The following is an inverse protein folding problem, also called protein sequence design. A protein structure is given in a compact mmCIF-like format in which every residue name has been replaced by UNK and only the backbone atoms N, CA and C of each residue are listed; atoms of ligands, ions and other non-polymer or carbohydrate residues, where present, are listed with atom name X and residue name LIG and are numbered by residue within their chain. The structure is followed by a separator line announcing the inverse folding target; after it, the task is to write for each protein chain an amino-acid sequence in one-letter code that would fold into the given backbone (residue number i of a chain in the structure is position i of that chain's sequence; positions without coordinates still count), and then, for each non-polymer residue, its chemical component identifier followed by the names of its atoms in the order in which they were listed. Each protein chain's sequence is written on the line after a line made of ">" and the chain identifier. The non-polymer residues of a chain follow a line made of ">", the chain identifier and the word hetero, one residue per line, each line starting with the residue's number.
data_IF_355804019629
#
_entry.id   IF_355804019629
#
_cell.length_a   1.000
_cell.length_b   1.000
_cell.length_c   1.000
_cell.angle_alpha   90.00
_cell.angle_beta   90.00
_cell.angle_gamma   90.00
#
_symmetry.space_group_name_H-M   'P 1'
#
loop_
_entity.id
_entity.type
_entity.pdbx_description
1 polymer ?
#
# COMPACT_ATOMS: atom_id res chain seq x y z
N UNK A 1 25.82 18.31 6.16
CA UNK A 1 24.88 17.24 6.93
C UNK A 1 23.91 17.97 8.10
N UNK A 2 22.92 17.00 8.57
CA UNK A 2 21.75 18.10 9.25
C UNK A 2 22.30 17.15 10.56
N UNK A 3 22.51 17.83 11.79
CA UNK A 3 22.93 17.32 12.85
C UNK A 3 21.36 16.60 13.90
N UNK A 4 21.31 15.53 14.72
CA UNK A 4 20.66 15.18 15.35
C UNK A 4 19.09 15.56 15.96
N UNK A 5 20.05 16.76 16.32
CA UNK A 5 18.64 17.33 17.25
C UNK A 5 18.10 18.30 16.14
N UNK A 6 18.43 18.94 14.89
CA UNK A 6 17.56 19.45 13.79
C UNK A 6 16.85 18.64 13.35
N UNK A 7 17.09 16.77 12.79
CA UNK A 7 16.14 16.20 12.38
C UNK A 7 15.44 15.64 13.31
N UNK A 8 15.77 15.37 14.63
CA UNK A 8 14.49 15.68 15.65
C UNK A 8 13.73 16.36 15.80
N UNK A 9 13.97 17.71 15.52
CA UNK A 9 12.76 18.86 15.53
C UNK A 9 12.07 18.72 14.13
N UNK A 10 12.76 18.44 13.41
CA UNK A 10 12.05 18.51 11.69
C UNK A 10 10.93 17.38 12.14
N UNK A 11 11.21 16.13 12.65
CA UNK A 11 10.48 14.74 12.97
C UNK A 11 9.59 15.07 13.54
N UNK A 12 9.51 16.06 15.02
CA UNK A 12 8.55 16.75 16.02
C UNK A 12 7.62 17.22 14.93
N UNK A 13 8.43 18.49 14.11
CA UNK A 13 7.22 19.26 13.28
C UNK A 13 6.57 18.30 11.99
N UNK A 14 6.80 17.33 11.22
CA UNK A 14 6.29 16.63 10.77
C UNK A 14 4.95 16.19 11.68
N UNK A 15 5.51 15.10 12.50
CA UNK A 15 4.38 14.21 13.22
C UNK A 15 3.03 14.86 13.92
N UNK A 16 3.47 16.77 14.22
CA UNK A 16 2.65 17.92 14.97
C UNK A 16 1.31 17.82 13.54
N UNK A 17 1.92 17.84 12.29
CA UNK A 17 1.04 18.43 11.50
C UNK A 17 0.18 16.95 10.76
N UNK A 18 0.65 15.93 10.76
CA UNK A 18 0.23 15.10 10.87
C UNK A 18 -0.92 14.06 11.99
N UNK A 19 0.16 14.39 13.23
CA UNK A 19 -1.64 14.32 14.42
C UNK A 19 -2.53 15.36 14.44
N UNK A 20 -2.15 16.80 13.91
CA UNK A 20 -3.40 17.62 13.74
C UNK A 20 -4.50 17.19 12.88
N UNK A 21 -3.69 16.78 11.86
CA UNK A 21 -4.77 16.43 10.63
C UNK A 21 -5.78 15.05 10.84
N UNK A 22 -5.12 14.29 11.68
CA UNK A 22 -6.02 12.79 12.20
C UNK A 22 -6.81 13.30 13.27
N UNK A 23 -6.62 14.40 14.40
CA UNK A 23 -7.02 14.33 15.35
C UNK A 23 -8.79 15.51 14.69
N UNK A 24 -8.18 16.69 14.27
CA UNK A 24 -9.75 17.24 13.56
C UNK A 24 -10.46 16.40 12.61
N UNK A 25 -9.99 15.77 12.04
CA UNK A 25 -11.11 14.55 10.75
C UNK A 25 -11.65 13.91 11.92
N UNK A 26 -10.86 13.08 12.80
CA UNK A 26 -11.49 12.32 13.77
C UNK A 26 -12.54 13.03 14.33
N UNK A 27 -12.15 13.91 14.80
CA UNK A 27 -12.96 14.61 16.05
C UNK A 27 -14.54 15.02 15.45
N UNK A 28 -14.25 15.82 13.92
CA UNK A 28 -15.38 16.46 13.41
C UNK A 28 -16.00 15.02 12.63
N UNK A 29 -15.68 14.41 12.89
CA UNK A 29 -16.50 12.55 11.93
C UNK A 29 -17.16 12.52 13.05
N UNK A 30 -16.42 12.26 14.24
CA UNK A 30 -17.26 11.62 15.56
C UNK A 30 -18.36 12.77 15.87
N UNK A 31 -17.77 13.70 15.97
CA UNK A 31 -19.02 15.02 16.17
C UNK A 31 -20.49 14.53 15.20
N UNK A 32 -20.24 14.32 13.90
CA UNK A 32 -21.06 14.44 12.98
C UNK A 32 -22.02 12.80 13.38
N UNK A 33 -21.40 12.00 13.75
CA UNK A 33 -22.38 10.79 14.06
C UNK A 33 -22.65 11.20 15.22
N UNK A 34 -22.19 11.69 15.98
CA UNK A 34 -22.75 11.47 17.67
C UNK A 34 -24.21 12.64 17.12
N UNK A 35 -24.03 13.69 16.63
CA UNK A 35 -25.14 14.29 15.90
C UNK A 35 -26.50 13.56 15.43
N UNK A 36 -26.24 12.54 14.22
CA UNK A 36 -27.11 12.00 13.49
C UNK A 36 -26.60 10.34 14.11
N UNK A 37 -27.35 10.06 15.31
CA UNK A 37 -27.06 8.73 15.95
C UNK A 37 -27.86 7.70 14.94
N UNK A 38 -29.08 8.05 14.17
CA UNK A 38 -30.06 6.68 13.86
C UNK A 38 -29.55 6.96 12.15
N UNK A 39 -28.46 7.80 12.02
CA UNK A 39 -27.87 7.96 10.63
C UNK A 39 -27.41 6.54 9.67
N UNK A 40 -27.56 6.22 8.59
CA UNK A 40 -27.31 5.17 8.08
C UNK A 40 -26.15 4.80 8.31
N UNK A 41 -25.75 3.44 7.42
CA UNK A 41 -23.73 3.81 7.10
C UNK A 41 -23.91 4.42 5.43
N UNK A 42 -24.42 4.49 4.99
CA UNK A 42 -24.27 5.42 3.64
C UNK A 42 -24.14 6.75 3.71
N UNK A 43 -25.10 6.98 4.87
CA UNK A 43 -25.20 8.70 5.40
C UNK A 43 -23.72 9.24 6.01
N UNK A 44 -23.63 7.97 7.71
CA UNK A 44 -22.02 8.21 7.44
C UNK A 44 -20.88 8.14 6.86
N UNK A 45 -21.21 7.10 6.07
CA UNK A 45 -19.80 7.82 4.47
C UNK A 45 -19.73 8.48 4.02
N UNK A 46 -20.75 9.23 3.29
CA UNK A 46 -21.18 10.60 2.49
C UNK A 46 -20.82 11.43 3.68
N UNK A 47 -21.17 11.99 4.54
CA UNK A 47 -20.42 12.96 5.48
C UNK A 47 -19.15 13.00 5.75
N UNK A 48 -18.23 11.64 5.99
CA UNK A 48 -17.41 11.81 6.22
C UNK A 48 -15.88 11.90 5.25
N UNK A 49 -16.60 11.66 3.83
CA UNK A 49 -16.12 11.97 2.58
C UNK A 49 -16.49 13.87 2.84
N UNK A 50 -17.13 14.15 2.61
CA UNK A 50 -16.99 15.53 2.61
C UNK A 50 -16.44 16.29 3.73
N UNK A 51 -16.16 16.17 4.90
CA UNK A 51 -15.53 16.05 6.36
C UNK A 51 -13.74 16.31 5.26
N UNK A 52 -13.68 15.13 5.21
CA UNK A 52 -12.41 14.36 4.58
C UNK A 52 -12.02 15.52 3.49
N UNK A 53 -13.13 15.58 2.85
CA UNK A 53 -12.68 16.94 1.31
C UNK A 53 -11.87 18.50 2.19
N UNK A 54 -13.22 18.54 3.19
CA UNK A 54 -12.82 19.79 3.82
C UNK A 54 -11.72 20.02 4.81
N UNK A 55 -10.93 19.01 5.03
CA UNK A 55 -9.68 19.06 5.75
C UNK A 55 -8.69 18.69 5.35
N UNK A 56 -8.36 17.32 4.32
CA UNK A 56 -7.47 16.78 3.58
C UNK A 56 -6.19 17.86 3.10
N UNK A 57 -7.07 18.05 2.22
CA UNK A 57 -6.70 19.35 1.07
C UNK A 57 -6.26 19.99 1.71
N UNK A 58 -6.50 21.31 2.74
CA UNK A 58 -5.59 22.25 3.42
C UNK A 58 -4.69 21.32 4.44
N UNK A 59 -4.18 20.10 4.88
CA UNK A 59 -3.86 19.34 5.57
C UNK A 59 -2.03 19.32 4.36
N UNK A 60 -2.36 18.80 3.83
CA UNK A 60 -1.87 18.15 2.36
C UNK A 60 -1.01 19.89 1.79
N UNK A 61 -1.93 20.40 1.55
CA UNK A 61 -1.09 22.24 1.46
C UNK A 61 -0.15 22.52 2.50
N UNK A 62 -0.26 22.76 3.92
CA UNK A 62 0.35 22.75 5.09
C UNK A 62 1.78 21.78 5.04
N UNK A 63 1.48 20.63 4.75
CA UNK A 63 2.61 20.04 4.43
C UNK A 63 3.73 19.83 3.31
N UNK A 64 2.97 20.01 2.25
CA UNK A 64 3.53 20.30 0.99
C UNK A 64 4.58 21.76 1.24
N UNK A 65 3.95 22.84 1.76
CA UNK A 65 4.49 24.48 2.04
C UNK A 65 6.03 24.44 2.77
N UNK A 66 5.74 23.41 4.27
CA UNK A 66 6.86 23.42 5.05
C UNK A 66 8.16 21.85 4.24
N UNK A 67 7.03 21.43 3.70
CA UNK A 67 8.52 20.66 2.91
C UNK A 67 9.40 21.20 1.56
N UNK A 68 8.46 22.46 1.03
CA UNK A 68 9.13 23.21 -0.06
C UNK A 68 10.17 24.13 0.87
N UNK A 69 9.92 24.56 2.31
CA UNK A 69 10.84 25.77 2.65
C UNK A 69 12.34 24.78 3.31
N UNK A 70 12.04 23.47 3.86
CA UNK A 70 12.96 22.27 4.38
C UNK A 70 14.02 22.52 3.26
N UNK A 71 13.24 22.31 2.43
CA UNK A 71 14.55 21.68 1.19
C UNK A 71 15.32 23.12 0.40
N UNK A 72 14.54 24.23 0.22
CA UNK A 72 14.90 25.25 0.52
C UNK A 72 15.98 25.97 0.97
N UNK A 73 15.65 25.83 2.57
CA UNK A 73 16.94 25.87 3.77
C UNK A 73 18.10 24.72 3.89
N UNK A 74 17.90 23.63 3.28
CA UNK A 74 18.57 22.95 3.08
C UNK A 74 19.71 23.07 2.21
N UNK A 75 19.31 23.17 0.70
CA UNK A 75 19.92 23.82 -0.44
C UNK A 75 20.96 25.28 -0.27
N UNK A 76 20.27 26.21 0.73
CA UNK A 76 20.99 27.45 0.87
C UNK A 76 22.27 27.21 2.11
N UNK A 77 21.93 25.90 2.95
CA UNK A 77 23.17 25.81 3.94
C UNK A 77 24.25 24.62 2.72
N UNK A 78 23.89 24.30 2.63
CA UNK A 78 25.17 23.49 0.87
C UNK A 78 25.42 24.47 0.07
N UNK A 79 24.51 25.45 -0.47
CA UNK A 79 25.30 26.67 -0.81
C UNK A 79 24.86 26.26 -2.38
N UNK A 80 24.11 25.46 -2.51
CA UNK A 80 23.23 24.62 -3.87
C UNK A 80 22.15 26.25 -4.62
N UNK A 81 22.61 26.72 -5.49
CA UNK A 81 22.38 27.35 -6.10
C UNK A 81 20.83 26.80 -6.97
N UNK A 82 19.56 26.45 -6.33
CA UNK A 82 18.47 25.93 -6.94
C UNK A 82 17.86 27.00 -7.19
N UNK A 83 16.49 26.65 -8.25
CA UNK A 83 15.04 27.48 -7.98
C UNK A 83 14.56 27.16 -6.68
N UNK A 84 13.82 27.93 -6.62
CA UNK A 84 12.35 27.82 -5.03
C UNK A 84 12.25 26.73 -5.29
N UNK A 85 11.57 26.34 -4.61
CA UNK A 85 11.13 24.89 -4.41
C UNK A 85 9.89 24.93 -4.27
N UNK A 86 8.81 23.96 -5.10
CA UNK A 86 7.67 24.03 -5.39
C UNK A 86 7.11 22.66 -5.05
N UNK A 87 5.66 23.35 -4.26
CA UNK A 87 5.08 22.37 -3.32
C UNK A 87 4.34 20.85 -4.60
N UNK A 88 3.95 20.29 -3.81
CA UNK A 88 3.41 19.52 -4.24
C UNK A 88 2.46 18.60 -4.13
N UNK A 89 0.99 18.44 -4.10
CA UNK A 89 -0.35 17.78 -2.55
C UNK A 89 -0.45 16.89 -3.81
N UNK A 90 -1.01 15.37 -2.86
CA UNK A 90 -1.42 14.28 -3.52
C UNK A 90 -3.02 14.27 -3.13
N UNK A 91 -3.49 15.09 -2.57
CA UNK A 91 -5.09 15.38 -2.83
C UNK A 91 -5.62 15.03 -3.74
N UNK A 92 -6.75 14.10 -3.87
CA UNK A 92 -7.79 13.76 -5.30
C UNK A 92 -8.86 13.33 -4.19
N UNK A 93 -10.14 13.71 -4.59
CA UNK A 93 -11.22 13.71 -4.44
C UNK A 93 -12.27 12.38 -4.31
N UNK A 94 -11.33 11.58 -5.25
CA UNK A 94 -11.93 10.63 -5.88
C UNK A 94 -11.04 9.30 -5.14
N UNK A 95 -9.93 9.62 -4.61
CA UNK A 95 -9.25 9.14 -3.36
C UNK A 95 -10.07 9.27 -2.10
N UNK A 96 -10.11 10.12 -2.00
CA UNK A 96 -11.10 10.59 -0.78
C UNK A 96 -12.80 9.71 -0.15
N UNK A 97 -13.06 9.66 -1.22
CA UNK A 97 -14.35 8.74 -2.05
C UNK A 97 -13.99 7.46 -1.68
N UNK A 98 -12.81 7.19 -2.14
CA UNK A 98 -12.91 5.22 -2.19
C UNK A 98 -12.42 5.10 -0.68
N UNK A 99 -11.10 5.86 -0.05
CA UNK A 99 -11.19 5.45 1.71
C UNK A 99 -12.51 5.98 2.50
N UNK A 100 -13.30 7.00 2.37
CA UNK A 100 -14.75 6.46 2.93
C UNK A 100 -15.27 5.43 3.17
N UNK A 101 -15.49 4.67 1.40
CA UNK A 101 -16.48 3.34 1.60
C UNK A 101 -15.17 2.46 1.88
N UNK A 102 -14.24 2.39 1.68
CA UNK A 102 -13.11 0.94 2.56
C UNK A 102 -13.54 1.63 3.74
N UNK A 103 -13.59 2.71 4.26
CA UNK A 103 -13.55 2.76 6.22
C UNK A 103 -15.00 1.96 6.64
N UNK A 104 -15.57 2.58 5.61
CA UNK A 104 -17.46 2.62 6.05
C UNK A 104 -17.16 0.79 6.84
N UNK A 105 -16.31 -0.19 6.50
CA UNK A 105 -16.54 -1.33 6.99
C UNK A 105 -16.68 -1.23 9.02
N UNK A 106 -15.30 -0.33 9.16
CA UNK A 106 -15.58 -0.32 10.58
C UNK A 106 -16.38 0.03 11.09
N UNK A 107 -17.53 0.57 11.10
CA UNK A 107 -19.01 1.03 11.34
C UNK A 107 -19.81 -0.05 11.99
N UNK A 108 -19.52 -1.22 11.08
CA UNK A 108 -20.19 -2.75 11.34
C UNK A 108 -19.25 -3.68 12.67
N UNK A 109 -18.27 -3.24 12.54
CA UNK A 109 -17.37 -3.93 13.60
C UNK A 109 -16.66 -3.37 14.42
N UNK A 110 -16.56 -2.31 14.62
CA UNK A 110 -15.90 -1.59 15.34
C UNK A 110 -16.71 -0.14 15.99
N UNK A 111 -18.26 0.38 15.22
CA UNK A 111 -18.62 1.60 15.49
C UNK A 111 -18.08 2.77 14.87
N UNK A 112 -18.66 3.60 15.39
CA UNK A 112 -18.25 5.42 14.80
C UNK A 112 -16.71 5.63 15.16
N UNK A 113 -16.62 5.27 16.65
CA UNK A 113 -15.06 5.75 16.90
C UNK A 113 -13.83 5.40 16.03
N UNK A 114 -14.50 3.69 15.64
CA UNK A 114 -13.12 3.29 15.13
C UNK A 114 -13.47 3.59 13.25
N UNK A 115 -14.50 3.80 13.38
CA UNK A 115 -14.60 4.77 11.56
C UNK A 115 -14.10 6.42 11.12
N UNK A 116 -13.88 6.97 12.81
CA UNK A 116 -13.77 8.34 12.56
C UNK A 116 -11.74 7.77 12.86
N UNK A 117 -11.51 7.12 13.67
CA UNK A 117 -10.07 7.39 13.85
C UNK A 117 -9.64 6.95 12.26
N UNK A 118 -10.40 5.84 11.53
CA UNK A 118 -9.41 5.48 10.22
C UNK A 118 -9.74 6.66 9.40
N UNK A 119 -10.80 7.42 9.27
CA UNK A 119 -10.36 8.47 8.45
C UNK A 119 -9.32 9.93 9.04
N UNK A 120 -9.04 9.61 10.34
CA UNK A 120 -7.92 10.66 10.31
C UNK A 120 -6.58 10.03 10.20
N UNK A 121 -6.36 8.78 10.78
CA UNK A 121 -5.24 8.08 9.82
C UNK A 121 -5.09 8.07 8.49
N UNK A 122 -6.44 8.25 7.89
CA UNK A 122 -6.16 8.92 6.38
C UNK A 122 -5.51 10.14 6.21
N UNK A 123 -5.91 11.03 7.05
CA UNK A 123 -5.84 12.50 6.68
C UNK A 123 -4.00 12.43 6.82
N UNK A 124 -3.59 12.19 8.64
CA UNK A 124 -2.41 12.11 8.30
C UNK A 124 -1.56 11.42 7.48
N UNK A 125 -1.67 10.16 6.88
CA UNK A 125 -0.77 9.22 5.92
C UNK A 125 -0.89 10.54 4.31
N UNK A 126 -2.15 11.43 4.14
CA UNK A 126 -2.18 11.78 3.28
C UNK A 126 -1.25 13.35 3.41
N UNK A 127 -1.35 13.68 4.34
CA UNK A 127 -0.07 14.70 4.63
C UNK A 127 1.33 14.37 4.56
N UNK A 128 1.80 13.18 4.89
CA UNK A 128 2.87 13.02 4.64
C UNK A 128 3.31 12.44 3.47
N UNK A 129 2.38 11.87 2.72
CA UNK A 129 2.46 11.84 1.10
C UNK A 129 2.99 13.11 0.03
N UNK A 130 2.30 14.15 0.82
CA UNK A 130 2.43 15.50 0.03
C UNK A 130 3.50 15.97 0.84
N UNK A 131 3.54 15.65 1.77
CA UNK A 131 4.94 16.21 2.40
C UNK A 131 6.75 15.50 1.42
N UNK A 132 6.35 14.42 1.27
CA UNK A 132 7.66 13.39 0.90
C UNK A 132 7.49 13.81 -0.82
N UNK A 133 6.23 14.00 -1.41
CA UNK A 133 6.33 14.46 -2.81
C UNK A 133 6.65 15.32 -3.07
N UNK A 134 6.32 16.55 -2.45
CA UNK A 134 7.42 17.91 -2.74
C UNK A 134 8.68 17.36 -2.33
N UNK A 135 9.75 17.27 -1.41
CA UNK A 135 10.44 16.90 -1.55
C UNK A 135 11.35 15.98 -2.95
N UNK A 136 10.75 15.22 -2.95
CA UNK A 136 10.95 14.06 -4.51
C UNK A 136 11.02 14.93 -5.61
N UNK A 137 10.05 15.53 -5.61
CA UNK A 137 9.66 16.34 -6.89
C UNK A 137 11.06 17.58 -7.40
N UNK A 138 11.05 18.20 -6.26
CA UNK A 138 12.27 19.13 -6.09
C UNK A 138 13.25 18.47 -6.81
N UNK A 139 13.97 17.25 -5.92
CA UNK A 139 15.16 16.51 -6.31
C UNK A 139 14.68 16.04 -7.52
N UNK A 140 13.91 15.61 -7.98
CA UNK A 140 13.93 14.71 -9.46
C UNK A 140 14.14 16.01 -10.95
N UNK A 141 13.66 17.51 -10.47
CA UNK A 141 13.53 18.68 -11.24
C UNK A 141 15.31 19.19 -10.72
N UNK A 142 15.85 18.93 -9.93
CA UNK A 142 17.19 19.05 -9.75
C UNK A 142 18.80 18.25 -9.85
N UNK A 143 17.78 16.98 -10.46
CA UNK A 143 18.55 15.97 -10.59
C UNK A 143 20.03 15.93 -11.42
N UNK A 144 19.85 16.66 -12.43
CA UNK A 144 20.98 17.45 -12.89
C UNK A 144 22.10 18.54 -12.64
N UNK A 145 21.75 19.01 -11.71
CA UNK A 145 22.67 19.75 -10.61
C UNK A 145 23.44 18.63 -9.47
N UNK A 146 23.40 17.23 -9.44
CA UNK A 146 23.47 16.66 -8.61
C UNK A 146 22.98 16.18 -7.61
N UNK A 147 21.83 16.60 -7.22
CA UNK A 147 20.74 16.62 -5.82
C UNK A 147 20.22 15.10 -6.08
N UNK A 148 20.38 14.36 -4.92
CA UNK A 148 19.37 13.50 -5.12
C UNK A 148 19.00 13.57 -3.51
N UNK A 149 18.26 12.06 -3.15
CA UNK A 149 17.43 11.79 -2.00
C UNK A 149 18.52 10.42 -1.14
N UNK A 150 18.21 10.51 -0.12
CA UNK A 150 17.81 9.35 0.77
C UNK A 150 16.57 8.36 1.29
N UNK A 151 16.06 7.69 2.05
CA UNK A 151 15.45 7.32 3.14
C UNK A 151 16.33 7.26 4.48
N UNK A 152 15.73 8.07 5.13
CA UNK A 152 16.15 8.01 6.23
C UNK A 152 15.50 7.27 7.69
N UNK A 153 15.99 6.41 8.29
CA UNK A 153 15.06 5.79 9.11
C UNK A 153 15.32 6.57 10.34
N UNK A 154 13.66 7.08 10.94
CA UNK A 154 13.68 7.89 12.43
C UNK A 154 13.75 7.29 13.46
N UNK A 155 14.43 5.26 13.80
CA UNK A 155 14.65 4.65 14.48
C UNK A 155 13.48 4.26 15.60
N UNK A 156 12.14 4.75 15.44
CA UNK A 156 11.38 4.52 16.42
C UNK A 156 10.28 2.75 15.75
N UNK A 157 10.23 3.06 14.46
CA UNK A 157 9.09 1.89 13.70
C UNK A 157 9.74 1.02 12.68
N UNK A 158 11.55 1.33 12.45
CA UNK A 158 12.08 0.93 11.21
C UNK A 158 11.77 -0.09 11.15
N UNK A 159 11.49 -0.31 9.71
CA UNK A 159 11.21 -1.77 9.28
C UNK A 159 12.71 -2.11 8.07
N UNK A 160 12.62 -3.74 7.49
CA UNK A 160 13.97 -4.08 7.10
C UNK A 160 13.81 -3.79 5.84
N UNK A 161 13.06 -3.48 5.25
CA UNK A 161 12.60 -2.56 4.26
C UNK A 161 13.23 -1.09 3.31
N UNK A 162 12.32 -0.62 4.71
CA UNK A 162 13.43 1.07 5.05
C UNK A 162 15.04 1.12 5.36
N UNK A 163 15.32 -0.06 6.48
CA UNK A 163 16.93 -0.14 6.53
C UNK A 163 17.49 -0.66 4.84
N UNK A 164 17.04 -1.74 3.92
CA UNK A 164 17.43 -2.35 3.17
C UNK A 164 17.45 -0.56 1.65
N UNK A 165 16.45 0.23 1.78
CA UNK A 165 16.16 1.42 0.70
C UNK A 165 17.45 2.70 2.06
N UNK A 166 17.24 2.74 3.01
CA UNK A 166 18.33 3.18 3.62
C UNK A 166 19.63 3.52 3.30
N UNK A 167 20.18 1.72 3.13
CA UNK A 167 21.73 1.61 2.87
C UNK A 167 22.07 1.62 2.07
N UNK A 168 21.13 2.14 0.86
CA UNK A 168 21.57 2.17 -0.44
C UNK A 168 22.61 3.84 -0.52
N UNK A 169 22.03 4.83 0.45
CA UNK A 169 22.25 6.09 0.39
C UNK A 169 21.43 7.11 -0.31
N UNK A 170 22.20 7.63 -0.50
CA UNK A 170 21.48 9.20 -1.58
C UNK A 170 21.78 9.41 -2.80
N UNK A 171 20.94 7.88 -3.04
CA UNK A 171 21.30 7.72 -4.98
C UNK A 171 19.98 7.75 -5.30
N UNK A 172 18.72 8.45 -4.50
CA UNK A 172 17.32 8.17 -5.36
C UNK A 172 16.85 9.80 -6.33
N UNK A 173 16.84 9.83 -7.13
CA UNK A 173 15.51 11.03 -7.80
C UNK A 173 14.33 11.31 -8.12
N UNK A 174 14.15 9.82 -8.42
CA UNK A 174 12.45 9.67 -8.54
C UNK A 174 11.99 8.50 -7.65
N UNK A 175 10.57 8.61 -7.20
CA UNK A 175 9.45 7.77 -6.59
C UNK A 175 9.83 6.39 -7.17
N UNK A 176 10.27 6.30 -8.06
CA UNK A 176 10.25 4.76 -8.94
C UNK A 176 11.62 4.04 -7.79
N UNK A 177 12.56 5.05 -8.46
CA UNK A 177 13.87 4.20 -8.13
C UNK A 177 13.99 4.68 -6.73
N UNK A 178 13.14 4.75 -5.79
CA UNK A 178 13.25 4.75 -4.07
C UNK A 178 12.27 3.75 -3.90
N UNK A 179 11.66 2.75 -4.81
CA UNK A 179 10.83 1.97 -4.49
C UNK A 179 9.20 1.84 -4.22
N UNK A 180 9.20 2.97 -5.37
CA UNK A 180 7.60 3.35 -5.52
C UNK A 180 6.58 3.13 -3.76
N UNK A 181 6.24 4.28 -3.86
CA UNK A 181 5.77 4.59 -2.89
C UNK A 181 4.11 3.61 -2.28
N UNK A 182 3.96 2.95 -3.16
CA UNK A 182 2.81 1.54 -2.86
C UNK A 182 3.45 0.97 -1.40
N UNK A 183 4.49 1.49 -0.59
CA UNK A 183 5.27 0.66 0.36
C UNK A 183 5.14 1.71 1.82
N UNK A 184 5.21 3.03 1.16
CA UNK A 184 4.78 3.60 2.79
C UNK A 184 3.82 2.88 3.69
N UNK A 185 4.23 1.98 4.21
CA UNK A 185 3.15 1.14 4.96
C UNK A 185 2.42 2.19 6.06
N UNK A 186 1.37 1.83 6.71
CA UNK A 186 0.99 2.46 8.10
C UNK A 186 1.22 2.98 8.67
N UNK A 187 2.78 2.52 9.21
CA UNK A 187 3.84 2.93 10.17
C UNK A 187 5.23 3.21 9.76
N UNK A 188 5.33 3.98 8.49
CA UNK A 188 6.47 3.63 8.17
C UNK A 188 7.02 4.99 8.52
N UNK A 189 7.96 4.65 9.55
CA UNK A 189 9.01 6.44 10.34
C UNK A 189 9.86 6.98 9.27
N UNK A 190 10.11 6.14 7.98
CA UNK A 190 11.81 6.77 7.23
C UNK A 190 10.90 8.16 6.70
N UNK A 191 12.17 8.99 6.24
CA UNK A 191 12.12 10.53 6.42
C UNK A 191 12.61 10.79 4.85
N UNK A 192 11.91 10.75 3.71
CA UNK A 192 13.00 11.84 2.57
C UNK A 192 14.14 12.77 2.58
N UNK A 193 14.90 12.37 2.64
CA UNK A 193 16.00 13.56 3.34
C UNK A 193 16.48 13.73 1.24
N UNK A 194 16.74 15.17 1.24
CA UNK A 194 17.65 15.75 0.06
C UNK A 194 19.14 15.63 0.62
N UNK A 195 19.87 15.33 -0.16
CA UNK A 195 21.32 15.19 -0.46
C UNK A 195 21.54 16.50 -1.56
N UNK A 196 22.80 17.21 -1.61
CA UNK A 196 23.25 18.01 -2.60
C UNK A 196 24.85 17.61 -2.64
N UNK A 197 25.38 16.66 -2.36
CA UNK A 197 26.70 16.37 -2.17
C UNK A 197 26.94 15.13 -3.44
N UNK A 198 27.81 15.00 -4.15
CA UNK A 198 28.22 14.35 -5.00
C UNK A 198 28.44 13.08 -4.72
N UNK A 199 28.54 12.80 -3.48
CA UNK A 199 28.84 11.25 -2.57
C UNK A 199 27.94 10.98 -2.18
N UNK A 200 27.20 9.53 -2.76
CA UNK A 200 26.33 9.03 -2.40
C UNK A 200 25.80 8.20 -0.94
N UNK A 201 27.01 7.95 -0.37
CA UNK A 201 27.43 7.40 1.25
C UNK A 201 27.74 8.54 1.68
N UNK A 202 27.60 9.65 1.48
CA UNK A 202 27.53 11.04 2.55
C UNK A 202 26.57 10.72 4.04
N UNK A 203 26.78 11.00 4.78
CA UNK A 203 26.16 11.31 5.91
C UNK A 203 25.27 12.48 5.64
N UNK A 204 23.73 12.03 5.51
CA UNK A 204 23.02 13.64 5.13
C UNK A 204 22.54 13.75 6.62
N UNK A 205 22.25 12.76 7.47
CA UNK A 205 21.97 13.23 9.03
C UNK A 205 22.92 12.92 9.89
N UNK A 206 23.01 13.14 10.80
CA UNK A 206 24.07 12.68 12.34
C UNK A 206 23.90 11.83 12.83
N UNK A 207 24.99 10.25 12.57
CA UNK A 207 24.28 9.09 13.10
C UNK A 207 23.83 7.90 12.61
N UNK A 208 23.29 8.72 10.79
CA UNK A 208 22.75 7.80 10.02
C UNK A 208 23.50 7.73 8.80
N UNK A 209 24.45 6.70 8.89
CA UNK A 209 25.65 5.83 7.94
C UNK A 209 24.96 5.02 7.22
N UNK A 210 24.93 4.91 5.54
CA UNK A 210 24.82 3.91 4.92
C UNK A 210 25.58 2.91 4.89
N UNK A 211 26.40 3.17 5.16
CA UNK A 211 27.79 1.67 5.55
C UNK A 211 27.35 0.73 6.95
N UNK A 212 26.62 1.79 7.88
CA UNK A 212 26.30 0.87 9.13
C UNK A 212 24.97 0.38 8.55
N UNK A 213 24.16 1.15 7.96
CA UNK A 213 22.40 0.25 7.28
C UNK A 213 23.24 -0.74 6.41
N UNK A 214 24.07 -1.04 5.32
CA UNK A 214 23.99 -1.93 5.10
C UNK A 214 24.87 -3.08 5.06
N UNK A 215 25.30 -3.00 6.57
CA UNK A 215 25.98 -4.55 6.99
C UNK A 215 24.74 -4.77 7.94
N UNK A 216 23.82 -4.14 8.70
CA UNK A 216 22.69 -4.28 9.37
C UNK A 216 21.49 -5.06 8.16
N UNK A 217 21.82 -4.65 6.94
CA UNK A 217 20.78 -5.02 5.97
C UNK A 217 21.69 -6.53 5.20
N UNK A 218 22.47 -6.32 5.56
CA UNK A 218 23.65 -8.04 5.33
C UNK A 218 22.88 -9.12 6.29
N UNK A 219 23.14 -8.80 7.71
CA UNK A 219 22.69 -9.29 9.26
C UNK A 219 21.57 -9.56 8.80
N UNK A 220 19.96 -9.35 8.12
CA UNK A 220 18.76 -9.36 7.68
C UNK A 220 18.88 -10.60 6.52
N UNK A 221 19.39 -10.53 5.76
CA UNK A 221 19.68 -11.51 4.52
C UNK A 221 20.09 -12.81 5.70
N UNK A 222 21.05 -12.02 5.61
CA UNK A 222 21.70 -14.09 6.46
C UNK A 222 20.50 -14.56 7.50
N UNK A 223 19.97 -13.68 8.29
CA UNK A 223 18.98 -14.06 9.50
C UNK A 223 17.79 -14.49 8.73
N UNK A 224 17.07 -14.01 7.77
CA UNK A 224 16.21 -15.02 6.38
C UNK A 224 16.52 -16.44 5.41
N UNK A 225 18.41 -15.92 5.46
CA UNK A 225 18.58 -17.39 4.54
C UNK A 225 18.84 -18.63 5.41
N UNK A 226 18.43 -18.44 6.49
CA UNK A 226 19.53 -19.46 7.88
C UNK A 226 18.04 -20.25 8.33
N UNK A 227 17.82 -21.03 7.26
CA UNK A 227 16.98 -22.53 7.41
C UNK A 227 16.38 -23.37 9.04
N UNK A 228 17.60 -22.97 9.68
CA UNK A 228 17.60 -23.66 11.25
C UNK A 228 16.55 -22.51 12.11
N UNK A 229 16.27 -21.60 11.58
CA UNK A 229 15.29 -20.25 12.75
C UNK A 229 14.02 -20.61 12.19
N UNK A 230 13.06 -20.77 13.10
CA UNK A 230 11.67 -20.81 12.67
C UNK A 230 11.38 -19.29 12.62
N UNK A 231 10.30 -18.76 12.34
CA UNK A 231 9.69 -17.67 11.28
C UNK A 231 9.66 -16.84 13.04
N UNK A 232 9.19 -16.81 14.16
CA UNK A 232 9.69 -16.38 15.47
C UNK A 232 11.14 -16.14 15.60
N UNK A 233 12.15 -16.98 15.39
CA UNK A 233 12.90 -16.99 15.82
C UNK A 233 13.65 -15.76 14.50
N UNK A 234 13.72 -15.57 13.49
CA UNK A 234 13.78 -15.07 12.49
C UNK A 234 13.64 -13.69 12.87
N UNK A 235 12.50 -13.41 13.37
CA UNK A 235 11.75 -11.95 13.93
C UNK A 235 12.16 -11.48 15.03
N UNK A 236 12.50 -12.84 16.10
CA UNK A 236 13.81 -11.83 17.40
C UNK A 236 15.03 -11.24 17.17
N UNK A 237 15.42 -12.25 15.85
CA UNK A 237 16.55 -12.29 15.87
C UNK A 237 17.04 -11.13 14.67
N UNK A 238 15.92 -10.41 14.20
CA UNK A 238 16.08 -9.03 13.53
C UNK A 238 15.43 -8.19 14.23
N UNK A 239 14.63 -7.98 15.34
CA UNK A 239 14.65 -7.34 16.24
C UNK A 239 15.89 -6.87 17.30
N UNK A 240 16.90 -7.91 17.73
CA UNK A 240 18.04 -7.69 18.12
C UNK A 240 19.24 -6.87 17.88
N UNK A 241 18.77 -7.01 16.04
CA UNK A 241 19.62 -6.12 15.16
C UNK A 241 19.09 -4.98 15.19
N UNK A 242 18.03 -4.63 14.98
CA UNK A 242 17.21 -2.90 15.31
C UNK A 242 17.56 -2.16 16.51
N UNK A 243 18.02 -2.59 17.29
CA UNK A 243 18.30 -2.21 18.39
C UNK A 243 16.91 -1.83 19.16
N UNK A 244 16.01 -2.21 18.69
CA UNK A 244 14.65 -1.04 19.18
C UNK A 244 13.80 -2.03 20.39
N UNK A 245 13.76 -1.09 21.42
CA UNK A 245 13.09 -1.60 22.87
C UNK A 245 11.60 -1.87 22.85
N UNK A 246 10.64 -1.31 21.40
CA UNK A 246 9.41 -1.58 20.66
C UNK A 246 9.33 -2.77 20.94
N UNK A 247 7.85 -2.61 20.97
CA UNK A 247 7.25 -4.14 20.10
C UNK A 247 7.92 -4.02 18.76
N UNK A 248 8.39 -5.04 18.50
CA UNK A 248 8.84 -4.34 16.82
C UNK A 248 7.12 -4.41 16.05
N UNK A 249 7.45 -3.57 15.08
CA UNK A 249 6.75 -3.80 13.99
C UNK A 249 7.78 -5.16 13.18
N UNK A 250 7.02 -6.31 13.48
CA UNK A 250 7.50 -7.42 12.94
C UNK A 250 6.57 -7.26 11.47
N UNK A 251 7.69 -7.08 10.62
CA UNK A 251 7.44 -6.88 9.16
C UNK A 251 7.05 -8.48 9.14
N UNK A 252 5.91 -8.81 9.25
CA UNK A 252 5.60 -10.32 9.31
C UNK A 252 5.68 -9.95 7.27
N UNK A 253 6.73 -10.60 6.86
CA UNK A 253 6.83 -10.29 5.15
C UNK A 253 5.64 -10.50 5.00
N UNK A 254 4.51 -9.49 4.43
CA UNK A 254 3.18 -10.18 4.24
C UNK A 254 3.19 -11.57 3.99
N UNK A 255 2.09 -12.67 4.67
CA UNK A 255 2.20 -13.44 4.30
C UNK A 255 1.54 -13.32 2.62
N UNK A 256 2.40 -13.06 1.85
CA UNK A 256 2.17 -12.35 -0.01
C UNK A 256 1.08 -11.57 0.23
N UNK A 257 0.95 -10.78 1.06
CA UNK A 257 -0.21 -9.77 0.91
C UNK A 257 0.24 -8.32 0.88
N UNK A 258 1.30 -8.49 -0.55
CA UNK A 258 1.54 -7.51 -1.50
C UNK A 258 0.71 -7.62 -2.47
N UNK A 259 -0.61 -7.85 -2.39
CA UNK A 259 -1.34 -8.22 -3.99
C UNK A 259 -2.48 -7.05 -3.29
N UNK A 260 -2.21 -6.46 -3.87
CA UNK A 260 -3.50 -5.34 -3.57
C UNK A 260 -3.86 -4.45 -3.06
N UNK A 261 -3.53 -3.22 -3.08
CA UNK A 261 -3.95 -1.99 -2.78
C UNK A 261 -5.59 -1.89 -3.32
N UNK A 262 -5.67 -2.83 -3.71
CA UNK A 262 -6.60 -2.71 -4.94
C UNK A 262 -7.35 -3.97 -4.94
N UNK A 263 -7.09 -4.96 -4.57
CA UNK A 263 -7.97 -6.30 -3.85
C UNK A 263 -8.35 -6.10 -2.27
N UNK A 264 -9.25 -6.11 -2.00
CA UNK A 264 -10.00 -6.07 -0.61
C UNK A 264 -9.54 -7.35 -0.07
N UNK A 265 -10.22 -7.52 1.14
CA UNK A 265 -9.89 -8.75 2.13
C UNK A 265 -10.80 -9.83 1.41
N UNK A 266 -11.51 -10.07 0.28
CA UNK A 266 -11.98 -10.76 -0.30
C UNK A 266 -10.86 -11.74 -1.00
N UNK A 267 -10.04 -11.32 -1.84
CA UNK A 267 -9.00 -11.76 -2.84
C UNK A 267 -7.89 -12.34 -1.25
N UNK A 268 -7.90 -12.07 0.02
CA UNK A 268 -7.03 -12.72 1.09
C UNK A 268 -8.06 -14.26 1.47
N UNK A 269 -9.28 -14.31 1.23
CA UNK A 269 -9.99 -15.23 2.04
C UNK A 269 -10.28 -15.80 0.74
N UNK A 270 -10.32 -15.72 -0.40
CA UNK A 270 -9.84 -16.58 -1.68
C UNK A 270 -8.71 -17.23 -1.55
N UNK A 271 -7.64 -16.44 -1.60
CA UNK A 271 -6.31 -17.29 -1.22
C UNK A 271 -6.55 -18.55 -0.46
N UNK A 272 -6.65 -18.27 1.10
CA UNK A 272 -6.95 -19.16 2.41
C UNK A 272 -7.54 -20.15 1.95
N UNK A 273 -8.86 -20.26 1.30
CA UNK A 273 -9.99 -20.76 1.05
C UNK A 273 -9.28 -21.73 0.02
N UNK A 274 -8.43 -21.37 -1.27
CA UNK A 274 -7.85 -22.15 -2.28
C UNK A 274 -6.71 -23.52 -1.42
N UNK A 275 -5.50 -22.60 -0.40
CA UNK A 275 -4.78 -23.03 0.35
C UNK A 275 -5.10 -24.61 1.43
N UNK A 276 -6.52 -23.86 1.79
CA UNK A 276 -7.40 -24.67 2.84
C UNK A 276 -7.80 -26.43 1.95
N UNK A 277 -8.05 -25.83 0.53
CA UNK A 277 -8.55 -27.06 -0.49
C UNK A 277 -7.04 -27.56 -1.07
N UNK A 278 -6.14 -27.62 -0.45
CA UNK A 278 -4.75 -27.93 -0.47
C UNK A 278 -4.03 -27.49 -1.62
N UNK A 279 -4.45 -26.62 -2.53
CA UNK A 279 -3.67 -25.92 -3.35
C UNK A 279 -2.47 -25.18 -3.36
N UNK A 280 -1.45 -25.16 -3.85
CA UNK A 280 -0.33 -24.50 -3.80
C UNK A 280 -0.54 -22.88 -4.58
N UNK A 281 -0.75 -21.89 -3.90
CA UNK A 281 -1.61 -20.59 -4.03
C UNK A 281 0.13 -19.49 -4.06
N UNK A 282 0.69 -19.03 -5.06
CA UNK A 282 1.71 -18.29 -4.99
C UNK A 282 1.66 -17.04 -5.76
N UNK A 283 1.64 -16.19 -5.05
CA UNK A 283 1.04 -14.51 -5.34
C UNK A 283 2.01 -14.07 -6.26
N UNK A 284 2.00 -13.70 -8.00
CA UNK A 284 2.07 -12.95 -8.95
C UNK A 284 2.70 -11.32 -8.38
N UNK A 285 4.23 -10.64 -8.86
CA UNK A 285 3.80 -9.32 -8.56
C UNK A 285 3.12 -8.70 -9.76
N UNK A 286 2.98 -7.52 -9.85
CA UNK A 286 2.57 -6.70 -10.54
C UNK A 286 3.39 -5.34 -11.14
N UNK A 287 4.39 -6.19 -11.97
CA UNK A 287 5.30 -5.61 -12.43
C UNK A 287 5.52 -5.84 -13.57
N UNK A 288 4.29 -5.99 -14.78
CA UNK A 288 4.37 -5.91 -16.27
C UNK A 288 4.85 -4.97 -16.99
N UNK A 289 5.31 -4.50 -17.87
CA UNK A 289 5.81 -3.44 -18.49
C UNK A 289 4.10 -2.82 -19.08
N UNK A 290 3.96 -1.28 -19.63
CA UNK A 290 3.00 -0.59 -20.18
C UNK A 290 2.49 -1.28 -21.27
N UNK A 291 1.23 -1.44 -21.07
CA UNK A 291 0.18 -2.16 -22.19
C UNK A 291 -0.23 -3.57 -22.11
N UNK A 292 0.88 -4.09 -21.25
CA UNK A 292 0.50 -6.02 -20.73
C UNK A 292 -0.30 -6.07 -19.32
N UNK A 293 -0.90 -6.90 -19.29
CA UNK A 293 -1.85 -7.36 -18.25
C UNK A 293 -0.81 -8.12 -17.16
N UNK A 294 -1.19 -7.87 -15.76
CA UNK A 294 -0.87 -8.98 -14.81
C UNK A 294 -1.36 -9.95 -14.69
N UNK A 295 -1.12 -10.88 -14.39
CA UNK A 295 -1.81 -12.22 -14.15
C UNK A 295 -1.34 -12.43 -12.68
N UNK A 296 -3.08 -12.56 -12.12
CA UNK A 296 -2.78 -12.51 -10.24
C UNK A 296 -1.69 -13.63 -9.65
N UNK A 297 -1.82 -14.87 -10.11
CA UNK A 297 -1.33 -16.01 -9.19
C UNK A 297 -0.63 -17.04 -10.07
N UNK A 298 0.10 -17.90 -9.20
CA UNK A 298 0.34 -19.38 -9.91
C UNK A 298 -0.21 -20.58 -8.81
N UNK A 299 -1.14 -21.18 -9.48
CA UNK A 299 -2.07 -21.92 -9.11
C UNK A 299 -1.47 -23.50 -9.33
N UNK A 300 -1.40 -24.23 -8.25
CA UNK A 300 -0.41 -25.44 -8.50
C UNK A 300 0.61 -25.11 -9.81
N UNK A 301 1.41 -24.15 -9.66
CA UNK A 301 2.28 -23.87 -10.62
C UNK A 301 1.62 -23.32 -12.12
N UNK A 302 1.05 -23.19 -12.14
CA UNK A 302 0.11 -22.79 -13.65
C UNK A 302 -0.65 -21.25 -13.45
N UNK A 303 -0.30 -20.42 -14.41
CA UNK A 303 -0.92 -19.46 -14.51
C UNK A 303 -2.44 -18.80 -13.86
N UNK A 304 -2.90 -18.10 -13.03
CA UNK A 304 -4.41 -17.95 -12.28
C UNK A 304 -4.25 -16.54 -12.22
N UNK A 305 -6.08 -16.17 -12.48
CA UNK A 305 -6.57 -14.95 -12.59
C UNK A 305 -8.02 -15.07 -11.47
N UNK A 306 -7.49 -14.21 -10.27
CA UNK A 306 -8.92 -14.13 -9.37
C UNK A 306 -9.73 -13.52 -10.07
N UNK A 307 -10.68 -13.26 -9.44
CA UNK A 307 -11.67 -12.49 -9.35
C UNK A 307 -12.42 -12.17 -8.58
N UNK A 308 -12.53 -11.89 -7.71
CA UNK A 308 -12.89 -11.18 -6.36
C UNK A 308 -13.80 -9.69 -6.21
N UNK A 309 -15.54 -9.98 -5.69
CA UNK A 309 -15.78 -8.41 -5.52
C UNK A 309 -14.94 -7.37 -4.52
N UNK A 310 -15.08 -6.20 -5.31
CA UNK A 310 -14.44 -5.33 -4.88
C UNK A 310 -14.96 -4.53 -4.12
N UNK A 311 -16.24 -4.64 -3.67
CA UNK A 311 -17.14 -3.54 -2.60
C UNK A 311 -18.21 -4.92 -2.26
N UNK A 312 -18.74 -4.08 -1.01
CA UNK A 312 -19.99 -5.48 -0.98
C UNK A 312 -21.02 -5.79 -2.28
N UNK A 313 -21.13 -6.99 -2.04
CA UNK A 313 -21.39 -7.47 -3.47
C UNK A 313 -22.87 -7.73 -3.74
N UNK A 314 -23.84 -7.41 -2.01
CA UNK A 314 -25.29 -7.61 -1.77
C UNK A 314 -26.40 -7.56 -2.83
N UNK A 315 -26.06 -6.12 -3.42
CA UNK A 315 -26.56 -5.45 -4.87
C UNK A 315 -25.93 -6.45 -6.34
N UNK A 316 -25.43 -6.61 -6.46
CA UNK A 316 -24.74 -6.88 -7.25
C UNK A 316 -25.70 -8.50 -7.95
N UNK A 317 -25.69 -8.16 -9.27
CA UNK A 317 -26.13 -9.18 -9.65
C UNK A 317 -25.31 -10.35 -10.04
N UNK A 318 -25.52 -11.99 -9.45
CA UNK A 318 -24.30 -12.42 -9.59
C UNK A 318 -24.20 -13.24 -10.74
N UNK A 319 -24.96 -13.42 -11.54
CA UNK A 319 -24.81 -14.10 -13.35
C UNK A 319 -23.86 -13.05 -13.94
N UNK A 320 -24.41 -11.55 -14.07
CA UNK A 320 -23.94 -11.09 -14.97
C UNK A 320 -22.17 -10.60 -13.96
N UNK A 321 -22.12 -10.96 -12.51
CA UNK A 321 -20.95 -11.02 -12.30
C UNK A 321 -19.74 -12.08 -13.22
N UNK A 322 -20.21 -13.31 -12.93
CA UNK A 322 -19.85 -14.38 -13.35
C UNK A 322 -19.11 -13.79 -14.69
N UNK A 323 -20.50 -13.72 -15.55
CA UNK A 323 -19.63 -13.08 -17.15
C UNK A 323 -18.90 -11.97 -17.49
N UNK A 324 -18.91 -10.86 -16.43
CA UNK A 324 -18.12 -9.80 -16.69
C UNK A 324 -16.62 -10.27 -16.54
N UNK A 325 -16.58 -10.89 -15.40
CA UNK A 325 -15.14 -11.03 -14.77
C UNK A 325 -14.71 -12.24 -15.64
N UNK A 326 -15.31 -13.89 -15.90
CA UNK A 326 -15.01 -14.36 -16.80
C UNK A 326 -14.27 -13.81 -18.00
N UNK A 327 -15.04 -12.88 -18.74
CA UNK A 327 -14.91 -12.08 -20.04
C UNK A 327 -13.58 -10.91 -19.68
N UNK A 328 -13.67 -10.92 -18.37
CA UNK A 328 -12.22 -9.83 -17.89
C UNK A 328 -11.07 -10.38 -17.90
N UNK A 329 -11.03 -11.98 -17.47
CA UNK A 329 -10.12 -12.79 -17.19
C UNK A 329 -8.93 -13.08 -18.33
N UNK A 330 -10.29 -13.42 -19.35
CA UNK A 330 -9.67 -14.19 -20.95
C UNK A 330 -8.77 -12.72 -21.29
N UNK A 331 -9.53 -11.54 -21.42
CA UNK A 331 -9.13 -10.32 -21.77
C UNK A 331 -7.40 -10.08 -21.09
N UNK A 332 -7.10 -10.07 -20.15
CA UNK A 332 -6.00 -10.10 -19.35
C UNK A 332 -4.86 -10.87 -19.84
N UNK A 333 -5.23 -12.96 -19.93
CA UNK A 333 -4.61 -13.68 -20.29
C UNK A 333 -3.98 -13.30 -21.87
N UNK A 334 -5.20 -12.62 -22.43
CA UNK A 334 -4.19 -11.73 -24.18
C UNK A 334 -3.82 -11.10 -24.37
N UNK A 335 -3.80 -10.40 -22.68
CA UNK A 335 -2.48 -8.88 -23.05
C UNK A 335 -1.86 -9.59 -21.89
N UNK A 336 -1.12 -10.69 -21.51
CA UNK A 336 -0.14 -11.17 -20.55
C UNK A 336 1.55 -10.73 -20.94
N UNK A 337 1.89 -10.39 -20.31
CA UNK A 337 3.58 -10.34 -21.30
C UNK A 337 3.90 -11.49 -21.53
N UNK A 338 4.70 -11.91 -22.57
CA UNK A 338 5.23 -12.34 -23.29
C UNK A 338 4.25 -12.99 -24.65
N UNK A 339 3.22 -12.03 -24.67
CA UNK A 339 2.34 -12.85 -25.93
C UNK A 339 1.04 -13.47 -25.36
N UNK A 340 0.00 -13.32 -26.05
CA UNK A 340 -1.22 -13.92 -25.69
C UNK A 340 -1.41 -15.36 -24.90
N UNK A 341 -1.46 -15.63 -23.68
CA UNK A 341 -1.72 -17.30 -23.34
C UNK A 341 -2.87 -17.64 -22.87
N UNK A 342 -3.24 -18.71 -23.82
CA UNK A 342 -4.45 -19.33 -23.12
C UNK A 342 -4.41 -19.31 -21.95
N UNK A 343 -6.19 -19.01 -21.57
CA UNK A 343 -6.94 -18.93 -20.13
C UNK A 343 -6.23 -20.52 -19.26
N UNK A 344 -5.62 -20.14 -18.34
CA UNK A 344 -4.80 -21.70 -17.75
C UNK A 344 -5.80 -22.16 -16.48
N UNK A 345 -5.79 -21.07 -16.05
CA UNK A 345 -7.32 -20.88 -14.34
C UNK A 345 -7.59 -20.19 -14.33
N UNK A 346 -9.05 -20.00 -14.10
CA UNK A 346 -9.31 -18.75 -13.36
C UNK A 346 -10.60 -19.07 -11.88
N UNK A 347 -10.28 -17.77 -11.23
CA UNK A 347 -10.66 -18.53 -9.95
C UNK A 347 -11.88 -17.26 -9.85
N UNK A 348 -13.50 -17.61 -9.76
CA UNK A 348 -14.10 -16.81 -9.30
C UNK A 348 -14.58 -16.86 -7.55
N UNK A 349 -14.37 -16.09 -6.98
CA UNK A 349 -14.79 -15.55 -5.33
C UNK A 349 -16.33 -15.51 -5.88
N UNK A 350 -17.03 -15.90 -5.42
CA UNK A 350 -18.80 -15.32 -5.26
C UNK A 350 -19.26 -15.79 -3.84
N UNK A 351 -18.31 -15.72 -3.00
CA UNK A 351 -18.96 -16.12 -1.44
C UNK A 351 -19.93 -15.11 -1.19
N UNK A 352 -19.49 -14.04 -1.32
CA UNK A 352 -20.82 -12.63 -1.16
C UNK A 352 -21.56 -12.24 -1.92
N UNK A 353 -21.44 -13.18 -3.43
CA UNK A 353 -21.96 -13.08 -4.20
C UNK A 353 -23.34 -13.05 -4.41
N UNK A 354 -24.71 -12.67 -4.60
CA UNK A 354 -26.32 -13.09 -4.21
C UNK A 354 -26.51 -14.20 -5.48
N UNK A 355 -25.95 -14.93 -5.50
CA UNK A 355 -25.93 -16.41 -6.89
C UNK A 355 -26.32 -17.88 -6.08
N UNK A 356 -26.88 -18.55 -6.60
CA UNK A 356 -27.33 -19.92 -5.81
C UNK A 356 -26.09 -20.43 -6.70
N UNK A 357 -25.25 -21.50 -5.54
CA UNK A 357 -24.31 -22.39 -6.21
C UNK A 357 -24.63 -23.05 -7.73
N UNK A 358 -25.65 -23.59 -7.85
CA UNK A 358 -26.26 -24.37 -9.09
C UNK A 358 -26.43 -22.85 -10.47
N UNK A 359 -26.94 -21.85 -10.23
CA UNK A 359 -27.34 -21.02 -11.33
C UNK A 359 -25.30 -20.48 -11.66
N UNK A 360 -24.63 -20.62 -10.94
CA UNK A 360 -23.21 -20.30 -10.48
C UNK A 360 -22.95 -21.25 -11.48
N UNK A 361 -22.93 -22.22 -11.30
CA UNK A 361 -22.17 -23.83 -11.99
C UNK A 361 -22.85 -23.88 -13.18
N UNK A 362 -23.86 -23.53 -13.64
CA UNK A 362 -24.44 -23.49 -15.22
C UNK A 362 -23.90 -22.03 -15.68
N UNK A 363 -23.75 -21.27 -15.33
CA UNK A 363 -23.24 -19.68 -15.79
C UNK A 363 -21.99 -20.10 -15.91
N UNK A 364 -20.98 -20.38 -15.12
CA UNK A 364 -19.32 -20.85 -15.49
C UNK A 364 -19.34 -21.65 -16.68
N UNK A 365 -20.41 -23.02 -16.61
CA UNK A 365 -20.11 -23.59 -17.93
C UNK A 365 -20.72 -23.37 -19.13
N UNK A 366 -21.69 -22.06 -19.20
CA UNK A 366 -21.73 -21.34 -20.20
C UNK A 366 -21.20 -20.84 -20.86
N UNK A 367 -19.83 -19.94 -19.75
CA UNK A 367 -19.28 -18.99 -20.08
C UNK A 367 -18.18 -19.87 -20.76
N UNK A 368 -17.59 -20.99 -20.06
CA UNK A 368 -16.05 -21.88 -20.54
C UNK A 368 -16.55 -22.22 -21.57
N UNK A 369 -17.39 -22.40 -22.27
CA UNK A 369 -17.99 -22.79 -23.57
C UNK A 369 -17.61 -21.28 -24.48
N UNK A 370 -17.96 -20.66 -24.01
CA UNK A 370 -17.98 -19.38 -25.19
C UNK A 370 -16.60 -18.65 -25.32
N UNK A 371 -15.80 -19.19 -24.17
CA UNK A 371 -14.31 -18.34 -23.94
C UNK A 371 -13.01 -18.99 -24.17
N UNK A 372 -13.36 -20.23 -24.70
CA UNK A 372 -12.64 -21.21 -24.61
C UNK A 372 -11.12 -21.51 -23.28
N UNK A 373 -12.44 -21.44 -22.06
CA UNK A 373 -11.65 -21.56 -21.09
C UNK A 373 -11.49 -23.42 -20.53
N UNK A 374 -10.35 -23.81 -20.33
CA UNK A 374 -10.75 -25.21 -20.13
C UNK A 374 -10.97 -25.31 -18.03
N UNK A 375 -10.70 -24.65 -17.63
CA UNK A 375 -10.17 -24.37 -15.36
C UNK A 375 -10.66 -23.31 -15.47
N UNK A 376 -11.87 -23.46 -14.46
CA UNK A 376 -12.36 -22.30 -13.74
C UNK A 376 -12.88 -22.96 -12.30
N UNK A 377 -12.28 -22.27 -10.99
CA UNK A 377 -12.07 -22.91 -9.77
C UNK A 377 -13.25 -21.84 -9.28
N UNK A 378 -14.50 -22.34 -8.47
CA UNK A 378 -15.99 -21.40 -7.92
C UNK A 378 -15.54 -21.64 -6.46
N UNK A 379 -15.38 -20.64 -6.17
CA UNK A 379 -15.91 -20.37 -4.40
C UNK A 379 -17.39 -19.77 -4.30
N UNK A 380 -17.76 -20.50 -3.28
CA UNK A 380 -19.71 -20.01 -3.26
C UNK A 380 -20.00 -20.42 -1.68
N UNK A 381 -21.03 -19.09 -1.35
CA UNK A 381 -21.45 -19.32 -0.09
C UNK A 381 -21.22 -20.33 0.94
N UNK A 382 -20.37 -20.48 2.09
CA UNK A 382 -20.29 -21.33 2.83
C UNK A 382 -18.94 -22.10 2.45
N UNK A 383 -17.86 -21.76 2.01
CA UNK A 383 -16.55 -21.87 1.72
C UNK A 383 -16.54 -23.50 0.66
N UNK A 384 -17.92 -23.50 -0.08
CA UNK A 384 -17.92 -24.55 -0.91
C UNK A 384 -16.82 -24.48 -2.12
N UNK A 385 -16.28 -25.25 -2.59
CA UNK A 385 -14.76 -25.06 -3.88
C UNK A 385 -15.31 -26.07 -4.79
N UNK A 386 -15.92 -25.81 -6.29
CA UNK A 386 -16.12 -26.45 -6.96
C UNK A 386 -14.70 -26.16 -8.36
N UNK A 387 -14.34 -27.09 -8.50
CA UNK A 387 -13.21 -27.53 -9.54
C UNK A 387 -14.19 -27.86 -10.84
N UNK A 388 -13.54 -27.26 -12.04
CA UNK A 388 -14.75 -27.54 -13.04
C UNK A 388 -13.70 -27.67 -14.21
N UNK A 389 -14.05 -28.19 -14.66
CA UNK A 389 -13.20 -28.58 -16.10
C UNK A 389 -13.75 -29.32 -17.12
N UNK A 390 -13.19 -28.88 -18.58
CA UNK A 390 -13.36 -28.84 -20.16
C UNK A 390 -13.71 -30.96 -20.26
#
# INVERSE_FOLDING_TARGET
>A
MISADEFAAYNRAVAKIGDRAASDVEAAVLAWCRAHEGATVAEKREAAKLIMEGFVQGYDDVAAEFAAQWYDDLAERNGARLQQAVTMTTYRPESVDTVARYQAKKLVKGGDAAFAKACGEYARNDAFRSLNETIISNVGRDKDRGVRFARVPTGFETCTFCIMLASRGAVYHTRKSAGEFKHFHRHCDCKVVPGFEDDPDAELVEGVRPEELREQWAQFKNIDEDESLTSADKDAAKRAVLGSPGPPVVYKKPKETFVHERGGSYDLAAHEALRAAGHEVVVRKEDAPEGFSNIDLLLDGKLCELKSPTSDASGVNGLRFIERNIRKAVRQFEKAEGGPVKPSIVVLDCEEVPVTREDALKRVRLEMSRHDIDHVILLTKGGAIDDIKK
#
